data_IF_265431012959
#
_entry.id   IF_265431012959
#
_cell.length_a   1.000
_cell.length_b   1.000
_cell.length_c   1.000
_cell.angle_alpha   90.00
_cell.angle_beta   90.00
_cell.angle_gamma   90.00
#
_symmetry.space_group_name_H-M   'P 1'
#
loop_
_entity.id
_entity.type
_entity.pdbx_description
1 polymer ?
#
# COMPACT_ATOMS: atom_id res chain seq x y z
N UNK A 1 -41.17 -5.84 -12.81
CA UNK A 1 -39.93 -6.04 -12.84
C UNK A 1 -39.04 -5.39 -12.16
N UNK A 2 -38.27 -5.68 -11.38
CA UNK A 2 -37.51 -5.12 -10.09
C UNK A 2 -36.30 -4.84 -11.05
N UNK A 3 -35.58 -3.34 -11.52
CA UNK A 3 -34.23 -3.48 -11.74
C UNK A 3 -33.09 -3.86 -10.85
N UNK A 4 -32.61 -4.63 -10.69
CA UNK A 4 -31.22 -5.47 -10.10
C UNK A 4 -30.76 -4.26 -10.30
N UNK A 5 -30.47 -3.61 -8.81
CA UNK A 5 -29.20 -2.40 -8.84
C UNK A 5 -28.25 -3.26 -8.57
N UNK A 6 -27.08 -3.52 -10.27
CA UNK A 6 -25.64 -3.45 -10.14
C UNK A 6 -25.49 -2.99 -9.18
N UNK A 7 -24.53 -3.77 -8.02
CA UNK A 7 -23.63 -3.38 -6.84
C UNK A 7 -22.53 -3.08 -7.86
N UNK A 8 -21.86 -1.77 -7.65
CA UNK A 8 -20.70 -0.89 -8.85
C UNK A 8 -19.27 -1.05 -8.02
N UNK A 9 -20.17 -0.86 -6.75
CA UNK A 9 -19.23 -0.63 -5.65
C UNK A 9 -19.17 -1.08 -4.33
N UNK A 10 -18.14 -1.26 -3.49
CA UNK A 10 -18.61 -1.84 -1.83
C UNK A 10 -17.95 0.13 -1.10
N UNK A 11 -18.84 0.64 -0.79
CA UNK A 11 -19.01 1.81 0.13
C UNK A 11 -18.56 1.05 1.99
N UNK A 12 -17.69 1.38 2.57
CA UNK A 12 -17.71 0.95 4.22
C UNK A 12 -17.82 2.60 4.73
N UNK A 13 -18.04 2.86 5.84
CA UNK A 13 -17.79 3.93 6.89
C UNK A 13 -16.66 4.05 6.96
N UNK A 14 -16.48 5.92 7.33
CA UNK A 14 -15.28 6.11 7.77
C UNK A 14 -15.32 5.75 9.28
N UNK A 15 -14.03 5.17 9.24
CA UNK A 15 -13.67 4.41 10.62
C UNK A 15 -12.35 4.62 11.22
N UNK A 16 -11.71 5.01 12.21
CA UNK A 16 -10.31 5.10 12.50
C UNK A 16 -10.19 3.97 13.97
N UNK A 17 -9.22 2.86 13.15
CA UNK A 17 -8.42 2.80 12.56
C UNK A 17 -9.38 2.20 10.91
N UNK A 18 -8.68 2.43 9.91
CA UNK A 18 -10.10 2.39 8.78
C UNK A 18 -10.14 0.93 8.53
N UNK A 19 -11.27 1.19 7.92
CA UNK A 19 -11.56 -0.31 6.98
C UNK A 19 -11.87 -0.83 5.67
N UNK A 20 -11.22 -1.76 5.89
CA UNK A 20 -10.72 -2.32 4.29
C UNK A 20 -11.59 -3.47 4.16
N UNK A 21 -12.24 -3.54 2.68
CA UNK A 21 -12.80 -5.06 1.97
C UNK A 21 -11.69 -5.78 1.40
N UNK A 22 -11.67 -6.91 2.75
CA UNK A 22 -10.52 -7.99 2.52
C UNK A 22 -11.45 -9.18 1.84
N UNK A 23 -10.73 -10.62 1.51
CA UNK A 23 -11.40 -11.50 0.95
C UNK A 23 -13.65 -11.60 1.24
N UNK A 24 -14.21 -10.62 0.86
CA UNK A 24 -15.50 -10.64 0.77
C UNK A 24 -15.90 -10.02 1.97
N UNK A 25 -15.41 -9.21 3.13
CA UNK A 25 -15.67 -8.81 4.06
C UNK A 25 -15.15 -7.86 4.50
N UNK A 26 -15.74 -7.06 5.45
CA UNK A 26 -15.30 -5.59 6.10
C UNK A 26 -13.87 -5.75 6.83
N UNK A 27 -13.22 -5.33 6.74
CA UNK A 27 -11.86 -5.49 7.79
C UNK A 27 -11.55 -4.76 8.51
N UNK A 28 -11.59 -4.11 9.84
CA UNK A 28 -10.93 -2.53 10.89
C UNK A 28 -9.37 -3.27 10.81
N UNK A 29 -8.52 -2.21 10.11
CA UNK A 29 -7.58 -2.57 10.35
C UNK A 29 -7.02 -2.21 11.70
N UNK A 30 -5.93 -2.78 12.38
CA UNK A 30 -5.69 -2.58 13.94
C UNK A 30 -4.71 -1.43 14.37
N UNK A 31 -4.52 -0.87 15.21
CA UNK A 31 -3.70 -0.29 15.40
C UNK A 31 -2.49 -0.12 15.71
N UNK A 32 -1.51 0.30 15.02
CA UNK A 32 0.38 -0.05 14.73
C UNK A 32 0.61 0.15 15.98
N UNK A 33 1.53 -1.17 16.09
CA UNK A 33 3.00 -1.17 16.93
C UNK A 33 3.48 -0.72 16.36
N UNK A 34 4.88 -0.19 18.03
CA UNK A 34 5.91 1.08 17.90
C UNK A 34 6.77 0.40 16.38
N UNK A 35 6.91 -0.62 16.14
CA UNK A 35 7.87 -1.02 14.99
C UNK A 35 7.07 -0.45 13.97
N UNK A 36 6.16 -0.97 13.87
CA UNK A 36 5.46 -0.79 12.24
C UNK A 36 4.77 0.82 12.45
N UNK A 37 4.32 1.76 13.32
CA UNK A 37 4.68 3.20 12.94
C UNK A 37 6.27 3.97 12.64
N UNK A 38 7.12 3.37 13.18
CA UNK A 38 8.18 3.59 12.58
C UNK A 38 8.87 3.39 11.87
N UNK A 39 8.38 2.28 10.96
CA UNK A 39 9.09 1.63 9.77
C UNK A 39 7.78 2.24 8.51
N UNK A 40 6.93 2.61 9.25
CA UNK A 40 5.93 3.24 7.99
C UNK A 40 6.15 5.18 8.12
N UNK A 41 6.55 5.42 9.16
CA UNK A 41 7.28 6.88 9.00
C UNK A 41 8.14 7.04 7.92
N UNK A 42 9.59 6.05 8.31
CA UNK A 42 10.52 6.18 7.37
C UNK A 42 10.63 6.14 5.94
N UNK A 43 9.70 4.83 5.79
CA UNK A 43 9.36 4.57 4.69
C UNK A 43 8.78 5.81 4.07
N UNK A 44 7.70 5.94 4.76
CA UNK A 44 6.77 7.83 4.38
C UNK A 44 8.15 8.99 3.99
N UNK A 45 8.48 9.24 4.98
CA UNK A 45 9.72 10.15 4.84
C UNK A 45 11.44 10.24 3.42
N UNK A 46 11.16 8.46 3.17
CA UNK A 46 12.04 8.44 2.22
C UNK A 46 11.79 8.42 0.73
N UNK A 47 10.17 7.86 0.76
CA UNK A 47 9.49 8.20 -0.49
C UNK A 47 9.16 9.81 -0.64
N UNK A 48 9.10 10.58 -0.06
CA UNK A 48 8.54 11.57 -0.02
C UNK A 48 10.05 12.76 0.02
N UNK A 49 11.00 12.24 0.32
CA UNK A 49 12.42 12.72 -0.10
C UNK A 49 12.84 12.50 -1.88
N UNK A 50 11.99 11.35 -2.25
CA UNK A 50 12.60 10.82 -3.45
C UNK A 50 11.47 11.30 -4.45
N UNK A 51 10.12 11.38 -4.20
CA UNK A 51 9.01 11.96 -5.60
C UNK A 51 9.67 13.27 -5.85
N UNK A 52 9.72 14.54 -5.03
CA UNK A 52 10.42 15.45 -5.42
C UNK A 52 9.25 16.13 -6.60
N UNK A 53 8.14 16.38 -6.13
CA UNK A 53 7.26 17.02 -7.31
C UNK A 53 6.74 16.27 -7.96
N UNK A 54 6.82 14.34 -8.82
CA UNK A 54 6.58 13.86 -9.86
C UNK A 54 5.88 13.28 -9.15
N UNK A 55 5.08 13.16 -8.02
CA UNK A 55 3.45 12.80 -7.70
C UNK A 55 2.85 12.87 -6.04
N UNK A 56 2.52 12.45 -5.85
CA UNK A 56 2.25 12.53 -4.04
C UNK A 56 2.14 11.12 -3.19
N UNK A 57 3.03 11.03 -2.24
CA UNK A 57 2.74 9.89 -1.38
C UNK A 57 2.30 10.54 -0.07
N UNK A 58 1.62 9.31 0.46
CA UNK A 58 0.58 9.98 1.98
C UNK A 58 0.77 8.34 2.23
N UNK A 59 0.30 8.36 3.93
CA UNK A 59 0.69 7.52 4.65
C UNK A 59 -1.24 6.94 4.93
N UNK A 60 -1.65 5.58 5.16
CA UNK A 60 -3.17 5.91 5.45
C UNK A 60 -4.11 6.27 4.10
N UNK A 61 -3.67 6.21 3.13
CA UNK A 61 -4.19 7.15 1.82
C UNK A 61 -5.74 5.71 1.37
N UNK A 62 -6.84 5.84 1.36
CA UNK A 62 -7.70 4.83 0.83
C UNK A 62 -8.22 4.93 -0.61
N UNK A 63 -7.68 4.07 -1.27
CA UNK A 63 -8.08 3.43 -3.11
C UNK A 63 -9.19 3.08 -2.90
N UNK A 64 -9.74 3.33 -4.19
CA UNK A 64 -11.38 2.50 -4.67
C UNK A 64 -10.69 1.70 -5.65
N UNK A 65 -10.23 0.29 -5.32
CA UNK A 65 -9.75 -0.07 -6.59
C UNK A 65 -10.73 -1.10 -7.20
N UNK A 66 -10.76 -1.24 -8.74
CA UNK A 66 -11.62 -2.25 -9.61
C UNK A 66 -11.06 -3.10 -10.26
N UNK A 67 -10.10 -4.18 -9.84
CA UNK A 67 -9.82 -5.51 -10.51
C UNK A 67 -10.23 -5.93 -12.07
N UNK A 68 -9.94 -6.00 -12.95
CA UNK A 68 -10.84 -5.89 -14.24
C UNK A 68 -11.54 -7.62 -13.79
N UNK A 69 -12.92 -7.44 -14.14
CA UNK A 69 -14.29 -8.08 -13.67
C UNK A 69 -14.49 -8.27 -12.56
N UNK A 70 -14.10 -7.61 -11.58
CA UNK A 70 -13.98 -7.44 -10.23
C UNK A 70 -15.07 -5.88 -9.84
N UNK A 71 -15.42 -6.21 -8.83
CA UNK A 71 -16.56 -5.14 -7.79
C UNK A 71 -15.82 -4.39 -7.36
N UNK A 72 -15.59 -2.77 -7.26
CA UNK A 72 -14.46 -1.95 -6.85
C UNK A 72 -15.05 -2.09 -4.99
N UNK A 73 -13.86 -1.69 -4.55
CA UNK A 73 -13.26 -1.99 -3.10
C UNK A 73 -11.94 -1.32 -2.72
N UNK A 74 -12.63 -0.62 -1.36
CA UNK A 74 -11.52 0.22 -0.82
C UNK A 74 -10.37 -1.00 -0.27
N UNK A 75 -9.57 -0.28 -0.53
CA UNK A 75 -8.04 -0.60 0.14
C UNK A 75 -6.47 0.49 0.83
N UNK A 76 -6.22 0.16 1.69
CA UNK A 76 -5.78 1.51 2.81
C UNK A 76 -4.18 0.79 2.67
N UNK A 77 -3.79 0.92 1.86
CA UNK A 77 -2.02 0.87 2.20
C UNK A 77 -1.35 1.48 2.86
N UNK A 78 -0.28 0.70 3.89
CA UNK A 78 0.52 1.91 5.11
C UNK A 78 1.13 3.08 4.98
N UNK A 79 1.68 2.99 3.30
CA UNK A 79 2.33 3.92 2.54
C UNK A 79 1.72 3.85 0.90
N UNK A 80 1.60 5.10 0.21
CA UNK A 80 0.97 5.25 -1.03
C UNK A 80 2.06 6.18 -1.99
N UNK A 81 2.05 5.90 -3.19
CA UNK A 81 2.60 6.77 -4.13
C UNK A 81 1.71 6.79 -5.40
N UNK A 82 1.28 7.77 -5.69
CA UNK A 82 0.62 8.20 -6.64
C UNK A 82 1.54 9.63 -7.56
N UNK A 83 1.49 8.68 -9.11
CA UNK A 83 2.40 10.25 -10.15
C UNK A 83 1.07 11.07 -10.37
N UNK A 84 1.71 12.45 -10.70
CA UNK A 84 1.24 13.68 -10.90
C UNK A 84 0.68 13.08 -11.68
N UNK A 85 0.97 12.62 -12.88
CA UNK A 85 -0.08 12.38 -14.02
C UNK A 85 -1.13 11.85 -13.84
N UNK A 86 -1.46 10.63 -13.15
CA UNK A 86 -2.11 9.77 -12.01
C UNK A 86 -3.34 10.62 -11.73
N UNK A 87 -2.83 11.59 -10.98
CA UNK A 87 -3.83 12.64 -10.44
C UNK A 87 -4.30 13.83 -11.23
N UNK A 88 -3.57 14.20 -12.33
CA UNK A 88 -4.02 15.10 -13.15
C UNK A 88 -5.54 15.12 -13.31
N UNK A 89 -6.17 16.05 -13.08
CA UNK A 89 -7.82 16.31 -12.96
C UNK A 89 -8.95 15.34 -12.14
N UNK A 90 -8.20 14.74 -11.19
CA UNK A 90 -8.56 14.32 -9.97
C UNK A 90 -9.45 15.71 -9.23
N UNK A 91 -10.80 15.11 -8.77
CA UNK A 91 -11.23 16.62 -7.63
C UNK A 91 -12.22 15.65 -6.63
N UNK A 92 -11.84 16.33 -5.74
CA UNK A 92 -13.53 15.88 -4.73
C UNK A 92 -13.08 14.27 -4.53
N UNK A 93 -14.03 13.52 -4.11
CA UNK A 93 -13.89 12.59 -3.79
C UNK A 93 -13.06 11.81 -4.47
N UNK A 94 -12.66 12.08 -5.54
CA UNK A 94 -11.72 10.72 -6.27
C UNK A 94 -10.30 11.05 -6.04
N UNK A 95 -9.94 12.67 -5.89
CA UNK A 95 -8.78 13.30 -5.32
C UNK A 95 -8.45 12.55 -3.81
N UNK A 96 -9.65 12.67 -2.85
CA UNK A 96 -9.58 12.10 -1.53
C UNK A 96 -8.78 10.47 -1.60
N UNK A 97 -9.69 10.02 -2.45
CA UNK A 97 -10.05 8.60 -2.42
C UNK A 97 -9.91 7.80 -4.03
N UNK A 98 -8.66 7.94 -4.73
CA UNK A 98 -8.09 7.89 -6.01
C UNK A 98 -9.09 6.24 -6.45
N UNK A 99 -10.23 6.48 -7.63
CA UNK A 99 -10.84 5.07 -8.20
C UNK A 99 -10.14 4.02 -9.37
N UNK A 100 -8.65 3.94 -8.23
CA UNK A 100 -7.44 2.63 -9.08
C UNK A 100 -6.84 2.75 -7.99
N UNK A 101 -6.20 1.35 -8.05
CA UNK A 101 -4.86 1.38 -7.10
C UNK A 101 -3.09 1.99 -7.30
N UNK A 102 -2.76 2.62 -5.89
CA UNK A 102 -1.88 3.29 -6.19
C UNK A 102 -0.80 2.94 -7.44
N UNK A 103 0.34 3.71 -7.78
CA UNK A 103 1.36 3.70 -8.41
C UNK A 103 1.93 2.30 -7.77
N UNK A 104 2.56 3.01 -6.76
CA UNK A 104 3.34 2.04 -5.46
C UNK A 104 2.39 1.99 -4.36
N UNK A 105 2.30 0.46 -3.52
CA UNK A 105 1.69 0.41 -2.44
C UNK A 105 2.95 -0.04 -1.16
N UNK A 106 2.55 0.28 0.04
CA UNK A 106 3.17 -0.38 0.92
C UNK A 106 2.77 -0.82 1.91
N UNK A 107 2.55 -2.08 2.23
CA UNK A 107 2.61 -3.04 3.37
C UNK A 107 3.67 -3.07 4.40
N UNK A 108 3.39 -3.12 5.89
CA UNK A 108 4.22 -3.37 6.43
C UNK A 108 3.67 -4.72 7.51
N UNK A 109 3.97 -5.81 7.73
CA UNK A 109 3.72 -6.79 8.51
C UNK A 109 3.27 -6.43 9.81
N UNK A 110 2.73 -6.51 10.63
CA UNK A 110 2.03 -7.01 12.05
C UNK A 110 2.11 -8.10 12.41
N UNK A 111 1.88 -8.66 13.69
CA UNK A 111 2.94 -9.95 14.58
C UNK A 111 1.20 -10.74 14.19
N UNK A 112 -0.42 -9.90 13.59
CA UNK A 112 -1.15 -10.41 13.92
C UNK A 112 -1.61 -10.33 12.60
N UNK A 113 -1.14 -10.05 11.52
CA UNK A 113 -1.96 -9.98 10.10
C UNK A 113 -1.69 -11.76 10.03
N UNK A 114 -2.69 -11.95 9.04
CA UNK A 114 -2.83 -13.18 8.11
C UNK A 114 -2.78 -13.51 7.12
N UNK A 115 -1.26 -14.24 6.65
CA UNK A 115 -0.91 -14.22 5.52
C UNK A 115 -2.26 -14.43 3.91
N UNK A 116 -3.12 -14.88 4.07
CA UNK A 116 -3.73 -14.71 3.66
C UNK A 116 -4.74 -13.67 2.67
N UNK A 117 -4.68 -13.07 4.17
CA UNK A 117 -5.48 -11.45 3.57
C UNK A 117 -4.19 -10.40 3.20
N UNK A 118 -3.04 -10.26 3.57
CA UNK A 118 -2.06 -9.87 2.91
C UNK A 118 -1.17 -10.39 1.42
N UNK A 119 -1.59 -11.45 0.76
CA UNK A 119 -1.70 -11.98 -0.27
C UNK A 119 -3.36 -11.05 -1.63
N UNK A 120 -3.91 -11.33 -0.72
CA UNK A 120 -5.21 -10.94 -1.37
C UNK A 120 -4.80 -9.42 -1.54
N UNK A 121 -4.48 -8.51 -0.49
CA UNK A 121 -4.16 -6.97 -0.87
C UNK A 121 -3.62 -7.18 -1.83
N UNK A 122 -2.27 -7.47 -2.18
CA UNK A 122 -1.20 -7.58 -3.13
C UNK A 122 -1.67 -8.02 -4.53
N UNK A 123 -2.74 -9.07 -4.71
CA UNK A 123 -3.23 -9.20 -5.94
C UNK A 123 -4.26 -8.09 -6.08
N UNK A 124 -4.75 -7.99 -5.18
CA UNK A 124 -5.84 -6.77 -5.63
C UNK A 124 -5.36 -5.27 -6.31
N UNK A 125 -3.91 -5.11 -5.61
CA UNK A 125 -3.25 -3.77 -6.11
C UNK A 125 -2.77 -4.55 -7.46
N UNK A 126 -2.04 -5.16 -7.73
CA UNK A 126 -1.05 -5.47 -8.69
C UNK A 126 -2.41 -5.92 -9.96
N UNK A 127 -3.75 -6.22 -9.43
CA UNK A 127 -4.19 -6.40 -10.59
C UNK A 127 -5.12 -4.76 -10.81
N UNK A 128 -5.38 -4.26 -9.85
CA UNK A 128 -5.92 -2.74 -10.13
C UNK A 128 -4.86 -2.36 -10.87
N UNK A 129 -3.58 -2.42 -11.06
CA UNK A 129 -2.46 -1.50 -12.24
C UNK A 129 -1.88 -0.83 -11.37
N UNK A 130 -1.58 -1.37 -9.77
CA UNK A 130 -0.21 -1.33 -9.16
C UNK A 130 0.94 -1.45 -9.91
N UNK A 131 2.26 -0.77 -9.75
CA UNK A 131 3.56 -1.36 -10.64
C UNK A 131 4.40 -2.07 -9.67
N UNK A 132 4.50 -1.21 -8.80
CA UNK A 132 5.00 -2.48 -7.30
C UNK A 132 4.12 -2.16 -6.12
N UNK A 133 4.47 -3.53 -5.28
CA UNK A 133 3.74 -3.46 -4.10
C UNK A 133 4.78 -3.75 -3.28
N UNK A 134 5.73 -2.90 -2.14
CA UNK A 134 6.50 -3.63 -0.89
C UNK A 134 5.78 -3.83 0.29
N UNK A 135 6.25 -5.41 0.28
CA UNK A 135 5.88 -5.42 1.65
C UNK A 135 7.01 -5.75 2.80
N UNK A 136 7.27 -5.18 3.76
CA UNK A 136 7.81 -5.47 4.53
C UNK A 136 7.50 -6.11 6.10
N UNK A 137 8.59 -7.14 5.89
CA UNK A 137 8.24 -8.13 7.42
C UNK A 137 9.32 -7.63 8.75
N UNK A 138 8.67 -6.78 9.33
CA UNK A 138 9.74 -6.66 10.63
C UNK A 138 10.58 -7.92 11.32
N UNK A 139 9.57 -9.05 11.23
CA UNK A 139 10.24 -9.97 12.22
C UNK A 139 11.22 -11.46 11.80
N UNK A 140 11.69 -11.17 10.40
CA UNK A 140 12.52 -11.09 9.76
C UNK A 140 13.51 -10.17 9.26
N UNK A 141 13.31 -9.26 9.25
CA UNK A 141 13.86 -7.93 8.68
C UNK A 141 13.80 -8.24 6.96
N UNK A 142 12.88 -8.39 6.47
CA UNK A 142 12.92 -8.79 4.80
C UNK A 142 11.62 -7.53 4.63
N UNK A 143 12.15 -7.15 2.89
CA UNK A 143 10.87 -6.64 2.08
C UNK A 143 11.01 -7.60 0.99
N UNK A 144 9.60 -7.67 0.61
CA UNK A 144 9.56 -8.42 -0.67
C UNK A 144 9.24 -7.05 -1.87
N UNK A 145 8.99 -7.63 -2.75
CA UNK A 145 9.06 -6.15 -4.29
C UNK A 145 8.30 -7.20 -4.69
N UNK A 146 6.78 -6.90 -5.01
CA UNK A 146 5.66 -7.92 -6.18
C UNK A 146 5.63 -6.36 -7.10
N UNK A 147 5.68 -7.05 -8.02
CA UNK A 147 4.93 -6.84 -9.28
C UNK A 147 4.27 -7.77 -10.22
N UNK A 148 4.30 -7.07 -11.84
CA UNK A 148 3.37 -7.89 -12.71
C UNK A 148 4.12 -9.32 -12.94
N UNK A 149 5.75 -9.25 -12.80
CA UNK A 149 6.44 -10.13 -13.58
C UNK A 149 6.75 -11.05 -12.15
N UNK A 150 6.35 -11.06 -10.99
CA UNK A 150 6.64 -11.71 -9.99
C UNK A 150 6.76 -11.34 -8.32
N UNK A 151 7.75 -11.71 -7.64
CA UNK A 151 8.53 -11.36 -6.52
C UNK A 151 9.93 -11.87 -6.22
N UNK A 152 10.69 -10.78 -5.99
CA UNK A 152 11.73 -10.62 -5.43
C UNK A 152 11.91 -10.37 -3.62
N UNK A 153 12.99 -11.31 -3.18
CA UNK A 153 13.15 -11.15 -1.42
C UNK A 153 14.12 -10.25 -1.58
N UNK A 154 14.09 -9.53 -0.62
CA UNK A 154 14.81 -8.75 0.11
C UNK A 154 15.75 -9.13 1.44
N UNK A 155 16.98 -9.33 1.56
CA UNK A 155 17.80 -9.59 3.25
C UNK A 155 18.60 -9.14 3.12
N UNK A 156 19.48 -8.80 4.40
CA UNK A 156 20.60 -8.18 4.98
C UNK A 156 21.12 -6.94 4.10
N UNK A 157 21.44 -7.03 3.54
CA UNK A 157 22.97 -5.85 2.77
C UNK A 157 21.90 -5.09 1.63
N UNK A 158 20.85 -5.85 1.20
CA UNK A 158 20.23 -5.83 -0.29
C UNK A 158 19.22 -3.94 0.09
N UNK A 159 19.28 -3.65 -1.16
CA UNK A 159 18.60 -2.28 -1.17
C UNK A 159 16.80 -2.36 -1.96
N UNK A 160 16.63 -1.80 -1.51
CA UNK A 160 15.12 -1.34 -2.14
C UNK A 160 15.25 -0.61 -3.34
N UNK A 161 14.96 -1.31 -4.52
CA UNK A 161 15.33 -0.07 -5.84
C UNK A 161 14.44 -1.45 -6.91
N UNK A 162 13.91 0.01 -7.73
CA UNK A 162 12.76 -0.99 -8.75
C UNK A 162 12.18 0.21 -9.62
N UNK A 163 12.48 -0.72 -10.82
CA UNK A 163 12.23 0.36 -12.23
C UNK A 163 11.03 1.91 -11.95
N UNK A 164 9.74 1.29 -11.22
CA UNK A 164 8.82 2.02 -10.78
C UNK A 164 8.95 2.94 -9.90
N UNK A 165 10.25 2.98 -9.43
CA UNK A 165 11.04 4.28 -8.43
C UNK A 165 11.95 4.69 -8.96
N UNK A 166 12.17 5.17 -10.12
CA UNK A 166 13.87 5.48 -10.91
C UNK A 166 14.41 6.11 -9.99
N UNK A 167 15.91 5.79 -9.60
CA UNK A 167 16.90 6.52 -8.73
C UNK A 167 16.29 6.77 -7.11
N UNK A 168 15.21 5.87 -6.28
CA UNK A 168 14.38 5.41 -4.88
C UNK A 168 15.94 4.27 -5.03
N UNK A 169 16.61 4.47 -3.71
CA UNK A 169 17.54 3.82 -2.96
C UNK A 169 17.71 3.42 -1.54
N UNK A 170 16.84 2.23 -1.22
CA UNK A 170 17.27 2.40 0.41
C UNK A 170 17.44 1.19 1.12
N UNK A 171 18.20 0.83 1.72
CA UNK A 171 19.09 -0.04 2.28
C UNK A 171 18.20 -0.69 3.47
N UNK A 172 18.25 -2.05 3.71
CA UNK A 172 17.75 -2.73 4.99
C UNK A 172 17.79 -2.45 6.28
N UNK A 173 19.87 -2.15 6.51
CA UNK A 173 20.25 -1.98 7.45
C UNK A 173 19.67 -0.57 7.99
N UNK A 174 19.44 0.25 6.55
CA UNK A 174 18.92 1.92 7.21
C UNK A 174 17.83 1.88 7.32
N UNK A 175 16.66 0.90 6.57
CA UNK A 175 15.36 1.06 7.08
C UNK A 175 15.31 0.53 8.16
N UNK A 176 15.87 -0.87 9.34
CA UNK A 176 15.59 -1.38 9.87
C UNK A 176 16.24 -1.10 11.56
N UNK A 177 17.20 -0.33 10.92
CA UNK A 177 18.27 0.27 12.23
C UNK A 177 17.24 1.51 13.28
N UNK A 178 15.79 2.13 12.52
CA UNK A 178 15.27 3.28 13.07
C UNK A 178 14.55 2.19 13.72
N UNK A 179 13.67 1.08 13.56
CA UNK A 179 13.11 0.44 14.30
C UNK A 179 13.22 -0.26 15.22
N UNK A 180 14.59 -0.61 15.44
CA UNK A 180 15.41 -1.16 16.32
C UNK A 180 15.12 0.20 18.07
N UNK A 181 14.96 -0.65 19.60
CA UNK A 181 15.18 0.56 20.42
C UNK A 181 16.13 1.32 20.80
N UNK A 182 16.29 2.60 21.26
CA UNK A 182 17.60 3.20 21.30
C UNK A 182 17.99 2.42 22.10
N UNK A 183 19.54 2.68 22.07
CA UNK A 183 20.84 2.31 23.23
C UNK A 183 20.76 3.25 24.23
#
# INVERSE_FOLDING_TARGET
>A
MRELMSIHEIVLPETEPETEWILGRAVQKVSPYRTHGRLQGDLYAALRAWEKGHGQVSSEWRFRIAPPGQIRRPLVPDVAYVSAERLAGLQGRDLEAPPFAPDVAVEILSPDDRPARVEHKIAVYIAGGASLVIVVDPSDRSVRLHDAHGVRLLRGDDVVAHPALPGFSLSLPALFAAADPPC
#
